data_IF_094444334028
#
_entry.id   IF_094444334028
#
_cell.length_a   1.000
_cell.length_b   1.000
_cell.length_c   1.000
_cell.angle_alpha   90.00
_cell.angle_beta   90.00
_cell.angle_gamma   90.00
#
_symmetry.space_group_name_H-M   'P 1'
#
loop_
_entity.id
_entity.type
_entity.pdbx_description
1 polymer ?
#
# COMPACT_ATOMS: atom_id res chain seq x y z
N UNK A 1 19.61 1.58 7.30
CA UNK A 1 19.99 2.75 6.08
C UNK A 1 19.14 1.80 4.86
N UNK A 2 17.94 1.89 4.52
CA UNK A 2 17.80 1.38 3.18
C UNK A 2 16.54 1.50 2.84
N UNK A 3 15.41 1.91 3.77
CA UNK A 3 14.10 2.92 3.82
C UNK A 3 14.25 3.75 2.42
N UNK A 4 15.21 3.78 2.16
CA UNK A 4 15.48 5.28 0.88
C UNK A 4 15.20 4.81 -0.17
N UNK A 5 15.15 3.32 -0.48
CA UNK A 5 15.00 2.73 -2.22
C UNK A 5 13.83 2.53 -2.33
N UNK A 6 12.57 2.07 -1.50
CA UNK A 6 11.47 1.63 -1.80
C UNK A 6 10.70 2.99 -1.97
N UNK A 7 10.66 4.15 -2.01
CA UNK A 7 9.78 5.12 -1.95
C UNK A 7 10.78 5.70 -3.80
N UNK A 8 11.58 5.86 -4.25
CA UNK A 8 12.23 6.43 -5.14
C UNK A 8 12.78 5.79 -6.27
N UNK A 9 11.72 4.68 -6.59
CA UNK A 9 12.07 3.66 -7.72
C UNK A 9 10.89 3.81 -8.87
N UNK A 10 10.29 4.96 -8.88
CA UNK A 10 9.90 4.84 -10.52
C UNK A 10 10.17 5.63 -11.67
N UNK A 11 11.57 6.01 -11.43
CA UNK A 11 12.13 6.49 -12.58
C UNK A 11 13.55 5.60 -12.53
N UNK A 12 13.43 5.05 -13.93
CA UNK A 12 14.43 5.85 -14.95
C UNK A 12 13.86 4.99 -16.51
N UNK A 13 14.40 5.66 -17.39
CA UNK A 13 14.86 5.53 -18.69
C UNK A 13 12.96 5.48 -19.91
N UNK A 14 12.73 6.75 -20.12
CA UNK A 14 12.95 6.73 -21.23
C UNK A 14 13.10 8.54 -21.67
N UNK A 15 14.39 8.98 -22.06
CA UNK A 15 14.65 8.98 -23.45
C UNK A 15 15.89 8.80 -23.63
N UNK A 16 17.44 7.85 -24.57
CA UNK A 16 18.25 8.46 -24.48
C UNK A 16 18.70 9.23 -25.91
N UNK A 17 19.74 10.20 -26.43
CA UNK A 17 20.28 10.79 -27.46
C UNK A 17 19.46 11.87 -27.72
N UNK A 18 20.01 13.40 -28.07
CA UNK A 18 21.63 13.49 -27.69
C UNK A 18 21.84 14.95 -27.23
N UNK A 19 22.84 15.10 -26.73
CA UNK A 19 23.71 17.09 -26.11
C UNK A 19 23.82 17.87 -27.25
N UNK A 20 23.51 18.97 -27.70
CA UNK A 20 24.55 19.77 -28.28
C UNK A 20 24.19 21.10 -28.12
N UNK A 21 25.24 21.83 -27.65
CA UNK A 21 25.63 23.24 -27.65
C UNK A 21 24.81 24.48 -26.11
N UNK A 22 25.48 24.02 -24.84
CA UNK A 22 26.37 24.76 -24.11
C UNK A 22 26.19 26.50 -24.27
N UNK A 23 26.18 26.58 -22.60
CA UNK A 23 26.07 28.22 -22.26
C UNK A 23 25.90 29.28 -22.34
N UNK A 24 25.86 30.65 -21.48
CA UNK A 24 26.83 30.07 -19.59
C UNK A 24 25.75 31.10 -18.43
N UNK A 25 26.30 31.46 -17.86
CA UNK A 25 25.99 31.47 -16.37
C UNK A 25 26.40 33.21 -15.68
N UNK A 26 25.48 33.38 -14.87
CA UNK A 26 25.19 34.90 -14.16
C UNK A 26 24.94 34.60 -13.13
N UNK A 27 25.38 34.28 -11.83
CA UNK A 27 25.64 35.57 -10.67
C UNK A 27 24.81 36.68 -10.68
N UNK A 28 24.37 36.94 -9.33
CA UNK A 28 24.65 36.62 -7.67
C UNK A 28 23.47 36.55 -6.62
N UNK A 29 23.38 36.25 -5.69
CA UNK A 29 24.26 37.24 -4.56
C UNK A 29 23.77 36.87 -3.23
N UNK A 30 24.72 37.23 -2.17
CA UNK A 30 24.76 36.66 -0.78
C UNK A 30 22.71 37.27 0.22
N UNK A 31 22.53 36.61 1.17
CA UNK A 31 22.25 37.24 2.01
C UNK A 31 22.47 36.26 3.22
N UNK A 32 23.28 37.08 4.47
CA UNK A 32 23.82 36.77 5.64
C UNK A 32 22.53 37.02 7.00
N UNK A 33 22.08 36.56 7.87
CA UNK A 33 21.77 37.42 9.11
C UNK A 33 21.94 36.42 10.40
N UNK A 34 23.24 35.97 10.92
CA UNK A 34 22.84 35.57 12.22
C UNK A 34 22.22 36.66 13.11
N UNK A 35 22.09 36.57 14.87
CA UNK A 35 21.53 35.33 15.82
C UNK A 35 20.43 35.80 16.83
N UNK A 36 20.03 34.97 17.62
CA UNK A 36 19.61 34.93 19.07
C UNK A 36 19.25 33.98 19.40
N UNK A 37 18.74 33.65 20.70
CA UNK A 37 18.66 32.39 21.53
C UNK A 37 18.49 32.74 23.33
N UNK A 38 17.06 32.27 23.02
CA UNK A 38 16.49 32.27 24.41
C UNK A 38 15.21 31.73 24.27
N UNK A 39 14.48 30.45 24.48
CA UNK A 39 14.97 29.56 25.98
C UNK A 39 14.71 28.27 25.79
N UNK A 40 15.49 27.48 26.47
CA UNK A 40 15.56 25.72 27.01
C UNK A 40 14.85 25.63 28.32
N UNK A 41 13.74 24.67 28.08
CA UNK A 41 12.70 24.16 29.12
C UNK A 41 12.06 22.86 28.58
N UNK A 42 12.22 21.63 29.51
CA UNK A 42 11.61 20.26 28.97
C UNK A 42 10.50 20.25 29.33
N UNK A 43 9.55 19.39 27.80
CA UNK A 43 8.14 18.91 28.70
C UNK A 43 8.83 17.77 28.45
N UNK A 44 8.29 16.65 29.55
CA UNK A 44 8.60 15.41 29.62
C UNK A 44 8.42 14.10 28.80
N UNK A 45 9.38 13.53 29.21
CA UNK A 45 9.07 11.89 28.19
C UNK A 45 8.15 11.52 29.57
N UNK A 46 7.08 10.71 29.68
CA UNK A 46 6.31 9.39 30.38
C UNK A 46 4.52 9.38 30.22
N UNK A 47 4.26 8.60 29.72
CA UNK A 47 4.31 7.19 30.18
C UNK A 47 4.19 6.17 28.87
N UNK A 48 4.78 5.60 28.73
CA UNK A 48 4.27 4.20 27.96
C UNK A 48 3.61 3.63 29.49
N UNK A 49 2.66 2.35 29.21
CA UNK A 49 1.42 1.90 30.08
C UNK A 49 1.91 0.31 29.42
N UNK A 50 1.73 -0.81 30.28
CA UNK A 50 1.50 -1.91 29.27
C UNK A 50 1.09 -2.48 30.13
N UNK A 51 -0.22 -3.49 29.34
CA UNK A 51 -1.01 -4.60 29.67
C UNK A 51 -1.89 -4.38 30.28
N UNK A 52 -3.16 -5.30 30.19
CA UNK A 52 -3.47 -5.97 30.91
C UNK A 52 -4.73 -7.41 30.26
N UNK A 53 -4.04 -8.16 29.74
CA UNK A 53 -4.57 -9.53 29.40
C UNK A 53 -5.78 -9.80 30.62
N UNK A 54 -6.94 -10.30 29.27
CA UNK A 54 -7.67 -11.00 30.41
C UNK A 54 -8.99 -11.72 29.04
N UNK A 55 -9.20 -12.72 28.57
CA UNK A 55 -9.96 -13.97 28.40
C UNK A 55 -9.84 -15.11 28.15
N UNK A 56 -9.01 -15.63 28.28
CA UNK A 56 -8.68 -16.71 28.00
C UNK A 56 -10.04 -17.84 28.63
N UNK A 57 -11.13 -18.48 27.80
CA UNK A 57 -11.62 -19.34 27.96
C UNK A 57 -12.98 -19.39 26.57
N UNK A 58 -12.38 -20.37 25.86
CA UNK A 58 -13.34 -21.02 24.47
C UNK A 58 -12.40 -22.54 24.31
N UNK A 59 -13.09 -23.22 24.95
CA UNK A 59 -12.32 -24.77 25.05
C UNK A 59 -12.82 -25.51 23.59
N UNK A 60 -12.34 -25.17 22.51
CA UNK A 60 -12.63 -26.03 21.61
C UNK A 60 -11.44 -26.31 20.73
N UNK A 61 -10.97 -27.51 20.59
CA UNK A 61 -10.02 -28.23 19.82
C UNK A 61 -9.87 -27.61 18.80
N UNK A 62 -8.86 -27.07 17.86
CA UNK A 62 -9.08 -26.71 16.70
C UNK A 62 -8.72 -28.21 15.89
N UNK A 63 -9.62 -28.15 14.14
CA UNK A 63 -9.00 -29.39 13.95
C UNK A 63 -7.27 -29.80 13.72
N UNK A 64 -7.04 -30.42 13.00
CA UNK A 64 -5.47 -30.93 12.71
C UNK A 64 -5.36 -30.47 11.58
N UNK A 65 -5.13 -28.63 11.20
CA UNK A 65 -4.47 -27.61 10.75
C UNK A 65 -3.35 -29.20 9.93
N UNK A 66 -3.38 -29.33 8.50
CA UNK A 66 -2.19 -29.78 7.94
C UNK A 66 -1.24 -28.43 7.87
N UNK A 67 -0.51 -27.66 8.55
CA UNK A 67 0.23 -26.24 8.90
C UNK A 67 1.18 -26.66 7.53
N UNK A 68 1.76 -25.37 6.63
CA UNK A 68 3.23 -25.59 6.26
C UNK A 68 3.85 -26.50 7.34
N UNK A 69 4.59 -27.14 7.71
CA UNK A 69 5.83 -27.57 7.79
C UNK A 69 6.81 -26.56 7.84
N UNK A 70 7.51 -25.80 8.51
CA UNK A 70 8.48 -25.41 8.24
C UNK A 70 9.84 -26.20 8.19
N UNK A 71 10.24 -25.87 7.13
CA UNK A 71 11.34 -26.70 6.85
C UNK A 71 12.53 -27.18 8.03
N UNK A 72 12.63 -27.97 8.31
CA UNK A 72 13.65 -28.31 9.54
C UNK A 72 15.18 -27.94 9.11
N UNK A 73 15.54 -26.89 8.87
CA UNK A 73 16.59 -25.80 8.80
C UNK A 73 17.73 -26.13 9.44
N UNK A 74 18.84 -27.04 9.66
CA UNK A 74 19.70 -26.98 10.27
C UNK A 74 20.65 -25.91 10.14
N UNK A 75 20.75 -24.78 10.79
CA UNK A 75 21.67 -23.61 10.70
C UNK A 75 23.13 -23.74 10.51
N UNK A 76 23.25 -23.86 8.98
CA UNK A 76 25.13 -23.55 8.87
C UNK A 76 25.59 -22.33 9.14
N UNK A 77 26.73 -22.50 9.95
CA UNK A 77 27.00 -21.43 10.82
C UNK A 77 28.29 -20.47 10.06
N UNK A 78 27.66 -18.66 10.12
CA UNK A 78 28.11 -17.78 9.32
C UNK A 78 29.79 -17.72 9.08
N UNK A 79 30.08 -17.98 7.98
CA UNK A 79 31.76 -17.77 7.35
C UNK A 79 31.66 -16.58 6.68
N UNK A 80 31.35 -15.15 6.41
CA UNK A 80 32.47 -14.52 5.69
C UNK A 80 33.63 -14.66 5.63
N UNK A 81 34.37 -15.27 4.64
CA UNK A 81 36.05 -15.05 4.19
C UNK A 81 35.53 -14.77 2.42
N UNK A 82 36.03 -13.61 2.27
CA UNK A 82 36.22 -13.51 0.51
C UNK A 82 37.46 -14.80 -0.11
N UNK A 83 37.32 -15.80 -0.41
CA UNK A 83 38.24 -16.44 -1.36
C UNK A 83 38.14 -16.38 -2.55
N UNK A 84 39.08 -15.65 -3.17
CA UNK A 84 39.58 -15.38 -4.73
C UNK A 84 39.99 -16.52 -5.59
N UNK A 85 39.60 -16.78 -6.73
CA UNK A 85 40.30 -17.88 -7.44
C UNK A 85 39.70 -18.35 -8.47
N UNK A 86 40.22 -17.11 -9.78
CA UNK A 86 40.09 -17.65 -10.98
C UNK A 86 40.11 -19.09 -11.84
N UNK A 87 39.17 -19.67 -12.56
CA UNK A 87 39.10 -20.79 -13.17
C UNK A 87 38.50 -20.60 -14.55
N UNK A 88 39.22 -20.96 -15.59
CA UNK A 88 38.61 -20.70 -16.82
C UNK A 88 38.07 -22.59 -17.09
N UNK A 89 37.35 -23.07 -17.53
CA UNK A 89 37.44 -23.90 -18.40
C UNK A 89 35.95 -23.74 -19.37
N UNK A 90 35.80 -23.54 -20.32
CA UNK A 90 34.69 -24.46 -21.60
C UNK A 90 34.04 -25.56 -21.42
N UNK A 91 33.05 -25.89 -21.12
CA UNK A 91 32.66 -27.09 -21.70
C UNK A 91 30.86 -27.07 -22.08
N UNK A 92 30.55 -26.63 -23.52
CA UNK A 92 28.91 -27.13 -23.54
C UNK A 92 28.26 -28.48 -23.29
N UNK A 93 27.44 -28.47 -22.57
CA UNK A 93 26.72 -30.00 -22.25
C UNK A 93 25.03 -28.95 -22.71
N UNK A 94 24.85 -29.85 -23.77
CA UNK A 94 23.23 -29.15 -24.05
C UNK A 94 22.33 -30.02 -23.08
N UNK A 95 21.80 -29.38 -22.36
CA UNK A 95 20.46 -30.06 -21.61
C UNK A 95 19.42 -28.96 -21.83
N UNK A 96 18.32 -30.06 -22.45
CA UNK A 96 16.93 -29.72 -23.13
C UNK A 96 16.13 -29.66 -21.54
N UNK A 97 15.96 -28.87 -21.35
CA UNK A 97 15.01 -28.45 -20.43
C UNK A 97 13.64 -27.74 -21.28
N UNK A 98 12.32 -28.37 -21.32
CA UNK A 98 11.45 -27.48 -22.00
C UNK A 98 10.68 -26.41 -20.99
N UNK A 99 11.22 -25.25 -20.87
CA UNK A 99 10.56 -23.96 -20.50
C UNK A 99 9.67 -23.86 -21.37
N UNK A 100 8.18 -23.74 -21.21
CA UNK A 100 7.62 -22.54 -21.84
C UNK A 100 7.71 -21.15 -22.19
N UNK A 101 8.56 -21.23 -23.18
CA UNK A 101 8.91 -19.98 -23.94
C UNK A 101 7.73 -19.72 -24.25
N UNK A 102 7.15 -18.91 -23.99
CA UNK A 102 6.16 -17.99 -24.79
C UNK A 102 6.81 -16.85 -26.16
N UNK A 103 6.51 -17.00 -26.95
CA UNK A 103 7.64 -16.29 -28.03
C UNK A 103 6.94 -14.77 -27.66
N UNK A 104 8.03 -13.57 -27.30
CA UNK A 104 7.82 -12.29 -27.49
C UNK A 104 6.94 -11.98 -28.05
N UNK A 105 5.28 -11.58 -27.97
CA UNK A 105 4.84 -10.96 -28.95
C UNK A 105 4.88 -9.49 -29.11
N UNK A 106 5.39 -8.98 -30.56
CA UNK A 106 5.39 -7.47 -30.78
C UNK A 106 4.85 -6.35 -30.19
N UNK A 107 5.03 -5.45 -30.01
CA UNK A 107 4.24 -4.65 -29.30
C UNK A 107 3.95 -3.79 -28.24
N UNK A 108 4.02 -4.83 -27.23
CA UNK A 108 4.04 -5.04 -25.14
C UNK A 108 5.29 -4.33 -24.87
N UNK A 109 5.40 -3.55 -23.96
CA UNK A 109 6.11 -2.69 -23.33
C UNK A 109 6.29 -3.24 -21.87
N UNK A 110 7.10 -3.99 -20.92
CA UNK A 110 6.78 -4.26 -19.40
C UNK A 110 7.05 -2.88 -18.88
N UNK A 111 6.03 -2.21 -18.24
CA UNK A 111 6.32 -1.43 -17.05
C UNK A 111 7.64 -1.38 -16.41
N UNK A 112 7.78 -0.27 -15.81
CA UNK A 112 8.90 -0.77 -14.99
C UNK A 112 7.98 -0.07 -13.11
N UNK A 113 7.49 -1.26 -12.39
CA UNK A 113 6.57 -1.12 -11.33
C UNK A 113 7.15 -1.53 -10.24
N UNK A 114 7.18 -0.98 -8.82
CA UNK A 114 7.48 -1.46 -8.33
C UNK A 114 7.15 -2.61 -7.27
N UNK A 115 5.77 -2.50 -7.29
CA UNK A 115 5.28 -3.73 -6.92
C UNK A 115 3.93 -4.38 -7.10
N UNK A 116 3.82 -4.17 -8.60
CA UNK A 116 2.82 -5.13 -9.37
C UNK A 116 3.79 -5.32 -10.01
N UNK A 117 3.76 -6.82 -10.40
CA UNK A 117 4.49 -7.80 -11.49
C UNK A 117 4.65 -6.97 -12.83
N UNK A 118 5.91 -6.42 -13.46
CA UNK A 118 5.73 -5.55 -14.70
C UNK A 118 5.78 -6.54 -15.81
N UNK A 119 6.15 -8.09 -15.54
CA UNK A 119 6.52 -8.93 -16.57
C UNK A 119 5.19 -9.50 -16.41
N UNK A 120 4.30 -9.64 -15.65
CA UNK A 120 2.16 -10.40 -15.63
C UNK A 120 1.57 -9.25 -16.33
N UNK A 121 1.80 -7.98 -15.82
CA UNK A 121 1.05 -6.87 -16.60
C UNK A 121 1.30 -6.92 -18.24
N UNK A 122 2.82 -7.05 -18.69
CA UNK A 122 2.91 -6.77 -20.22
C UNK A 122 2.28 -8.75 -20.97
N UNK A 123 2.43 -9.39 -20.15
CA UNK A 123 1.98 -10.57 -20.54
C UNK A 123 0.29 -10.72 -21.03
N UNK A 124 -0.46 -10.31 -19.55
CA UNK A 124 -1.53 -10.10 -19.76
C UNK A 124 -2.24 -8.85 -20.72
N UNK A 125 -1.66 -7.70 -20.96
CA UNK A 125 -1.88 -6.95 -21.96
C UNK A 125 -1.84 -7.27 -23.54
N UNK A 126 -1.04 -8.33 -23.54
CA UNK A 126 -0.58 -9.13 -24.77
C UNK A 126 -2.22 -10.16 -25.18
N UNK A 127 -2.33 -10.92 -24.01
CA UNK A 127 -2.99 -12.21 -24.39
C UNK A 127 -4.41 -10.91 -24.67
N UNK A 128 -4.60 -10.00 -23.57
CA UNK A 128 -6.39 -8.82 -24.02
C UNK A 128 -5.68 -8.40 -25.52
N UNK A 129 -4.71 -8.22 -25.85
CA UNK A 129 -4.83 -7.37 -27.56
C UNK A 129 -4.85 -8.79 -28.64
N UNK A 130 -4.47 -9.86 -28.23
CA UNK A 130 -5.03 -10.85 -29.27
C UNK A 130 -6.02 -11.46 -29.19
N UNK A 131 -7.23 -10.98 -28.34
CA UNK A 131 -8.82 -11.51 -28.14
C UNK A 131 -8.53 -12.42 -27.33
N UNK A 132 -7.84 -12.73 -26.22
CA UNK A 132 -8.06 -13.77 -24.95
C UNK A 132 -9.52 -13.72 -24.36
N UNK A 133 -10.54 -14.54 -24.70
CA UNK A 133 -11.26 -14.16 -24.16
C UNK A 133 -11.43 -14.26 -22.54
N UNK A 134 -10.73 -15.11 -21.88
CA UNK A 134 -10.97 -14.65 -20.75
C UNK A 134 -10.72 -13.53 -19.55
N UNK A 135 -9.56 -12.85 -20.62
CA UNK A 135 -8.84 -11.70 -19.68
C UNK A 135 -9.95 -10.58 -20.99
N UNK A 136 -10.21 -10.84 -21.71
CA UNK A 136 -11.98 -9.95 -22.20
C UNK A 136 -12.54 -10.25 -21.21
N UNK A 137 -13.02 -11.22 -20.37
CA UNK A 137 -14.67 -10.65 -19.49
C UNK A 137 -13.84 -9.96 -18.00
N UNK A 138 -12.45 -10.07 -17.77
CA UNK A 138 -11.61 -9.30 -16.68
C UNK A 138 -11.47 -7.64 -17.20
N UNK A 139 -11.34 -7.42 -18.32
CA UNK A 139 -11.21 -6.58 -18.72
C UNK A 139 -12.00 -5.16 -18.85
N UNK A 140 -13.21 -6.22 -19.11
CA UNK A 140 -15.08 -5.48 -19.21
C UNK A 140 -14.74 -5.05 -18.06
N UNK A 141 -14.66 -5.65 -16.46
CA UNK A 141 -14.84 -5.63 -15.25
C UNK A 141 -14.16 -4.46 -14.95
N UNK A 142 -12.98 -4.26 -15.20
CA UNK A 142 -11.96 -2.90 -14.77
C UNK A 142 -12.45 -1.77 -15.85
N UNK A 143 -12.87 -1.59 -16.87
CA UNK A 143 -13.15 -0.68 -17.87
C UNK A 143 -14.79 -0.18 -17.19
N UNK A 144 -15.44 -0.89 -16.81
CA UNK A 144 -16.56 -0.77 -16.09
C UNK A 144 -16.12 -0.04 -14.71
N UNK A 145 -15.20 -0.53 -14.18
CA UNK A 145 -14.81 0.42 -12.76
C UNK A 145 -14.77 1.94 -13.19
N UNK A 146 -13.19 1.92 -14.38
CA UNK A 146 -12.72 2.48 -14.92
C UNK A 146 -13.77 3.95 -14.87
N UNK A 147 -14.91 3.36 -16.16
CA UNK A 147 -15.85 4.33 -16.70
C UNK A 147 -17.00 5.09 -15.33
N UNK A 148 -16.84 4.19 -14.12
CA UNK A 148 -17.30 4.95 -13.12
C UNK A 148 -16.73 6.04 -12.37
N UNK A 149 -15.03 5.55 -12.15
CA UNK A 149 -14.17 7.25 -11.74
C UNK A 149 -13.77 7.63 -12.53
N UNK A 150 -14.38 8.03 -14.04
CA UNK A 150 -14.19 8.95 -15.21
C UNK A 150 -15.38 10.28 -14.35
N UNK A 151 -16.16 9.88 -14.09
CA UNK A 151 -17.16 10.84 -13.26
C UNK A 151 -17.26 11.44 -11.82
N UNK A 152 -15.85 11.39 -11.25
CA UNK A 152 -15.53 11.43 -9.55
C UNK A 152 -14.38 12.21 -9.58
N UNK A 153 -14.29 12.95 -8.92
CA UNK A 153 -12.94 13.58 -8.20
C UNK A 153 -13.04 14.83 -9.00
N UNK A 154 -11.71 15.81 -9.26
CA UNK A 154 -10.53 15.05 -8.55
C UNK A 154 -11.18 15.58 -6.69
N UNK A 155 -10.01 15.02 -5.56
CA UNK A 155 -9.79 15.06 -4.65
C UNK A 155 -8.98 15.72 -3.96
N UNK A 156 -8.95 16.27 -3.05
CA UNK A 156 -8.09 17.26 -1.72
C UNK A 156 -8.13 16.91 -0.59
N UNK A 157 -7.37 17.33 0.18
CA UNK A 157 -7.01 16.89 1.63
C UNK A 157 -7.71 18.74 2.24
N UNK A 158 -7.82 19.51 1.24
CA UNK A 158 -8.42 21.12 1.37
C UNK A 158 -9.75 21.24 1.86
N UNK A 159 -10.40 19.75 1.61
CA UNK A 159 -12.07 19.60 1.17
C UNK A 159 -12.55 19.41 2.63
N UNK A 160 -11.29 18.89 4.12
CA UNK A 160 -11.53 18.47 5.23
C UNK A 160 -13.07 19.76 5.67
N UNK A 161 -14.01 19.04 6.11
CA UNK A 161 -15.30 20.03 6.86
C UNK A 161 -15.08 20.82 8.38
N UNK A 162 -13.78 19.56 9.01
CA UNK A 162 -13.24 20.27 10.40
C UNK A 162 -12.10 20.63 10.04
N UNK A 163 -11.53 21.34 10.50
CA UNK A 163 -9.77 22.46 10.52
C UNK A 163 -9.16 20.93 11.17
N UNK A 164 -7.67 20.92 10.74
CA UNK A 164 -6.94 20.39 11.12
C UNK A 164 -6.39 21.14 12.30
N UNK A 165 -6.46 19.87 13.68
CA UNK A 165 -5.83 20.86 14.66
C UNK A 165 -4.51 21.34 14.73
N UNK A 166 -3.82 22.47 15.07
CA UNK A 166 -2.34 22.80 14.90
C UNK A 166 -2.17 22.76 13.68
N UNK A 167 -2.86 22.86 12.08
CA UNK A 167 -2.47 22.94 11.25
C UNK A 167 -2.80 23.47 10.22
N UNK A 168 -2.95 22.69 9.37
CA UNK A 168 -3.43 23.93 8.01
C UNK A 168 -4.33 23.40 7.02
N UNK A 169 -4.90 23.75 5.83
CA UNK A 169 -5.83 23.09 5.07
C UNK A 169 -5.09 22.23 3.84
N UNK A 170 -3.77 21.99 4.16
CA UNK A 170 -2.97 21.04 3.06
C UNK A 170 -1.86 19.94 4.11
N UNK A 171 -2.74 19.68 5.01
CA UNK A 171 -2.55 18.86 6.26
C UNK A 171 -3.28 17.58 6.04
N UNK A 172 -3.10 16.06 5.80
CA UNK A 172 -3.81 15.11 5.83
C UNK A 172 -4.57 15.11 7.55
N UNK A 173 -5.95 14.80 7.60
CA UNK A 173 -6.26 14.50 8.51
C UNK A 173 -7.26 13.28 8.71
N UNK A 174 -6.78 12.42 9.83
CA UNK A 174 -8.13 11.66 9.99
C UNK A 174 -8.22 11.47 11.51
N UNK A 175 -9.70 11.08 12.11
CA UNK A 175 -9.72 10.95 13.51
C UNK A 175 -10.15 9.09 13.79
N UNK A 176 -9.21 8.43 14.98
CA UNK A 176 -9.27 6.89 14.78
C UNK A 176 -10.95 6.88 15.05
N UNK A 177 -11.04 5.50 14.40
CA UNK A 177 -12.75 5.58 13.75
C UNK A 177 -13.76 5.21 15.41
N UNK A 178 -13.18 4.79 16.23
CA UNK A 178 -13.49 3.59 17.74
C UNK A 178 -13.30 4.64 18.99
N UNK A 179 -13.10 6.06 18.57
CA UNK A 179 -12.84 7.04 19.59
C UNK A 179 -14.06 7.38 19.75
N UNK A 180 -14.77 7.78 20.85
CA UNK A 180 -15.93 8.78 21.26
C UNK A 180 -15.84 9.88 22.53
N UNK A 181 -16.49 10.89 22.22
CA UNK A 181 -16.51 12.12 22.99
C UNK A 181 -16.97 10.90 24.34
N UNK A 182 -16.62 11.74 25.75
CA UNK A 182 -16.90 10.92 27.08
C UNK A 182 -18.47 10.65 27.38
N UNK A 183 -19.12 12.27 26.67
CA UNK A 183 -20.47 12.02 26.93
C UNK A 183 -21.10 11.52 26.12
N UNK A 184 -21.21 10.40 24.90
CA UNK A 184 -21.58 9.81 24.05
C UNK A 184 -23.01 9.07 24.42
N UNK A 185 -23.02 8.87 25.86
CA UNK A 185 -24.33 8.16 26.48
C UNK A 185 -24.97 9.24 27.41
N UNK A 186 -24.57 10.37 27.31
CA UNK A 186 -25.49 11.67 27.35
C UNK A 186 -25.00 12.86 27.23
N UNK A 187 -25.24 12.75 25.88
CA UNK A 187 -24.49 14.10 25.25
C UNK A 187 -25.19 15.26 26.06
N UNK A 188 -25.98 15.71 26.84
CA UNK A 188 -26.24 17.21 27.81
C UNK A 188 -25.55 17.41 29.14
N UNK A 189 -24.68 16.03 29.13
CA UNK A 189 -23.72 16.47 30.32
C UNK A 189 -22.73 17.23 30.45
N UNK A 190 -22.39 17.85 28.93
CA UNK A 190 -21.27 18.63 28.60
C UNK A 190 -20.26 18.07 28.73
N UNK A 191 -19.30 17.20 29.16
CA UNK A 191 -18.38 16.27 29.31
C UNK A 191 -17.55 15.58 28.36
N UNK A 192 -17.70 16.06 27.20
CA UNK A 192 -17.08 15.87 26.49
C UNK A 192 -15.67 15.43 26.21
N UNK A 193 -14.52 15.63 26.81
CA UNK A 193 -13.53 14.86 27.35
C UNK A 193 -12.88 14.17 28.70
N UNK A 194 -11.69 13.24 28.29
CA UNK A 194 -11.37 12.60 27.17
C UNK A 194 -11.91 12.05 26.24
N UNK A 195 -11.87 11.86 25.32
CA UNK A 195 -12.28 10.74 24.65
C UNK A 195 -12.20 9.04 24.70
N UNK A 196 -13.04 8.54 24.38
CA UNK A 196 -12.97 6.67 24.92
C UNK A 196 -13.05 5.87 24.10
N UNK A 197 -12.10 5.11 24.16
CA UNK A 197 -12.27 3.94 22.94
C UNK A 197 -13.68 2.84 23.39
N UNK A 198 -14.38 2.41 22.11
CA UNK A 198 -15.68 1.53 21.74
C UNK A 198 -15.18 1.26 20.89
N UNK A 199 -14.15 -0.18 21.06
CA UNK A 199 -13.58 -1.17 19.46
C UNK A 199 -15.10 -1.66 18.87
N UNK A 200 -14.72 -1.50 17.35
CA UNK A 200 -15.90 -2.06 16.35
C UNK A 200 -17.07 -1.20 16.16
N UNK A 201 -17.09 0.01 17.54
CA UNK A 201 -18.13 0.83 17.27
C UNK A 201 -17.69 2.08 16.84
N UNK A 202 -18.00 2.51 15.55
CA UNK A 202 -17.76 3.50 14.44
C UNK A 202 -18.14 4.88 14.67
N UNK A 203 -17.26 6.02 15.00
CA UNK A 203 -17.68 7.33 15.93
C UNK A 203 -18.02 8.21 14.29
N UNK A 204 -19.23 8.25 14.20
CA UNK A 204 -19.88 9.36 12.44
C UNK A 204 -19.00 10.57 12.53
N UNK A 205 -18.66 11.01 13.30
CA UNK A 205 -17.49 12.39 13.69
C UNK A 205 -16.39 12.46 13.00
N UNK A 206 -15.91 11.06 12.40
CA UNK A 206 -14.49 10.83 11.22
C UNK A 206 -14.86 11.35 10.54
N UNK A 207 -15.87 11.43 9.53
CA UNK A 207 -16.31 11.76 8.82
C UNK A 207 -16.13 13.55 8.44
N UNK A 208 -16.18 13.70 9.21
CA UNK A 208 -15.78 15.38 9.16
C UNK A 208 -14.24 16.01 8.56
N UNK A 209 -13.69 15.17 8.86
CA UNK A 209 -12.10 14.86 8.30
C UNK A 209 -12.16 13.77 6.78
N UNK A 210 -12.81 14.23 5.94
CA UNK A 210 -13.11 13.78 4.88
C UNK A 210 -11.70 13.59 3.89
N UNK A 211 -10.91 14.09 4.03
CA UNK A 211 -8.95 13.44 3.36
C UNK A 211 -8.93 12.29 3.36
N UNK A 212 -9.46 11.48 4.51
CA UNK A 212 -9.19 9.90 4.75
C UNK A 212 -10.20 9.55 3.56
N UNK A 213 -10.92 9.48 3.34
CA UNK A 213 -12.09 9.53 2.27
C UNK A 213 -11.82 9.77 1.01
N UNK A 214 -11.76 11.35 0.85
CA UNK A 214 -11.14 11.66 -0.49
C UNK A 214 -9.68 10.98 -1.04
N UNK A 215 -8.71 10.98 0.12
CA UNK A 215 -7.47 10.13 0.06
C UNK A 215 -7.65 8.41 -0.84
N UNK A 216 -8.57 7.88 -0.20
CA UNK A 216 -8.98 6.71 -0.19
C UNK A 216 -9.76 6.48 -1.99
N UNK A 217 -10.47 7.39 -2.17
CA UNK A 217 -10.66 7.54 -3.88
C UNK A 217 -10.02 8.16 -4.72
N UNK A 218 -8.98 8.96 -4.44
CA UNK A 218 -7.90 9.61 -5.32
C UNK A 218 -6.57 8.49 -5.36
N UNK A 219 -6.55 7.17 -4.47
CA UNK A 219 -5.53 6.21 -4.68
C UNK A 219 -6.29 5.07 -5.81
N UNK A 220 -8.02 4.82 -5.25
CA UNK A 220 -8.62 3.63 -5.59
C UNK A 220 -9.18 4.20 -7.40
N UNK A 221 -9.43 5.40 -7.69
CA UNK A 221 -9.27 6.17 -9.08
C UNK A 221 -7.87 6.05 -9.77
N UNK A 222 -7.47 6.65 -9.14
CA UNK A 222 -5.94 6.98 -10.01
C UNK A 222 -5.29 6.02 -10.46
N UNK A 223 -5.32 4.43 -9.78
CA UNK A 223 -5.04 2.99 -9.82
C UNK A 223 -5.76 2.44 -11.28
N UNK A 224 -6.90 2.38 -10.79
CA UNK A 224 -7.94 1.69 -11.61
C UNK A 224 -7.36 2.15 -13.18
N UNK A 225 -8.09 3.88 -12.92
CA UNK A 225 -7.58 4.25 -14.74
C UNK A 225 -6.66 3.97 -14.92
N UNK A 226 -5.33 3.78 -14.81
CA UNK A 226 -3.92 3.81 -14.80
C UNK A 226 -3.58 2.19 -15.81
N UNK A 227 -4.43 1.49 -14.65
CA UNK A 227 -4.67 -0.01 -15.19
C UNK A 227 -5.20 0.02 -16.20
N UNK A 228 -6.54 0.62 -16.44
CA UNK A 228 -7.84 0.83 -17.20
C UNK A 228 -6.72 1.24 -18.65
N UNK A 229 -6.13 2.39 -18.38
CA UNK A 229 -5.31 2.92 -19.76
C UNK A 229 -4.07 2.29 -20.07
N UNK A 230 -3.75 1.42 -19.52
CA UNK A 230 -2.53 0.42 -19.50
C UNK A 230 -2.94 -0.66 -20.69
N UNK A 231 -4.47 -1.02 -19.86
CA UNK A 231 -4.75 -2.53 -21.24
C UNK A 231 -5.39 -2.13 -22.25
N UNK A 232 -5.93 -1.00 -22.13
CA UNK A 232 -6.78 -0.37 -23.37
C UNK A 232 -6.47 0.42 -24.16
N UNK A 233 -5.12 0.97 -24.00
CA UNK A 233 -4.19 2.25 -24.75
C UNK A 233 -5.96 3.25 -25.03
N UNK A 234 -6.29 3.16 -24.58
CA UNK A 234 -7.35 4.58 -23.89
C UNK A 234 -6.98 5.47 -23.66
N UNK A 235 -6.55 6.90 -24.07
CA UNK A 235 -5.83 7.98 -23.26
C UNK A 235 -6.45 8.91 -22.07
N UNK A 236 -7.90 8.69 -22.47
CA UNK A 236 -8.85 9.35 -21.12
C UNK A 236 -8.72 9.07 -19.93
N UNK A 237 -8.60 7.69 -20.07
CA UNK A 237 -8.30 7.53 -18.14
C UNK A 237 -6.91 7.92 -17.83
N UNK A 238 -5.69 7.90 -18.58
CA UNK A 238 -4.41 8.39 -17.56
C UNK A 238 -4.73 10.21 -17.78
N UNK A 239 -5.75 10.46 -18.40
CA UNK A 239 -5.38 12.32 -18.65
C UNK A 239 -6.62 12.40 -17.39
N UNK A 240 -7.40 11.76 -16.98
CA UNK A 240 -8.16 11.65 -15.60
C UNK A 240 -7.14 11.51 -14.28
N UNK A 241 -6.41 10.37 -14.57
CA UNK A 241 -5.37 9.99 -13.20
C UNK A 241 -4.76 11.12 -12.96
N UNK A 242 -3.49 11.38 -14.01
CA UNK A 242 -3.21 12.72 -13.83
C UNK A 242 -3.77 13.72 -13.20
N UNK A 243 -5.04 14.30 -13.83
CA UNK A 243 -5.71 15.61 -13.24
C UNK A 243 -5.99 15.36 -11.53
N UNK A 244 -6.07 13.71 -11.28
CA UNK A 244 -6.56 13.37 -9.74
C UNK A 244 -5.29 13.52 -8.79
N UNK A 245 -4.15 12.62 -9.29
CA UNK A 245 -2.65 12.72 -8.77
C UNK A 245 -2.21 14.10 -8.86
N UNK A 246 -2.54 15.17 -9.92
CA UNK A 246 -1.24 16.52 -10.04
C UNK A 246 -2.59 17.23 -8.69
N UNK A 247 -4.14 16.92 -8.30
CA UNK A 247 -4.54 18.02 -7.53
C UNK A 247 -4.81 17.47 -6.26
N UNK A 248 -3.90 16.11 -5.86
CA UNK A 248 -3.90 15.83 -4.38
C UNK A 248 -2.06 16.51 -4.47
N UNK A 249 -0.95 16.48 -5.16
CA UNK A 249 0.30 15.83 -4.84
C UNK A 249 0.93 17.28 -5.84
N UNK A 250 0.50 18.25 -6.40
CA UNK A 250 1.28 18.96 -7.18
C UNK A 250 1.11 20.57 -7.27
N UNK A 251 -0.71 20.48 -8.11
CA UNK A 251 -1.21 21.97 -7.69
C UNK A 251 -0.91 22.66 -6.13
N UNK A 252 -0.41 23.95 -6.18
CA UNK A 252 -0.33 24.78 -5.24
C UNK A 252 -0.99 24.68 -4.45
N UNK A 253 -2.45 25.45 -5.25
CA UNK A 253 -4.12 25.38 -4.22
C UNK A 253 -4.39 24.40 -3.68
N UNK A 254 -4.61 23.28 -3.91
CA UNK A 254 -4.94 22.24 -3.16
C UNK A 254 -3.48 20.45 -3.05
N UNK A 255 -2.35 20.81 -3.09
CA UNK A 255 -1.93 20.08 -2.91
C UNK A 255 -1.49 19.69 -1.28
N UNK A 256 -1.65 18.25 -1.36
CA UNK A 256 -1.24 18.02 0.22
C UNK A 256 0.12 18.07 1.19
N UNK A 257 0.88 18.40 1.56
CA UNK A 257 1.79 18.35 2.70
C UNK A 257 2.72 17.36 2.75
N UNK A 258 3.70 16.92 2.69
CA UNK A 258 4.14 15.73 2.40
C UNK A 258 4.51 15.11 3.89
N UNK A 259 3.77 15.03 4.84
CA UNK A 259 3.23 14.16 6.24
C UNK A 259 1.71 13.87 6.83
N UNK A 260 2.34 13.04 7.80
CA UNK A 260 0.68 12.53 8.30
C UNK A 260 0.99 13.15 9.87
N UNK A 261 1.06 14.17 10.08
CA UNK A 261 1.42 14.53 11.66
C UNK A 261 0.13 14.77 12.25
N UNK A 262 -0.93 15.01 11.28
CA UNK A 262 -2.66 14.43 11.34
C UNK A 262 -3.28 13.75 11.49
N UNK A 263 -2.70 12.55 10.61
CA UNK A 263 -3.30 11.15 10.97
C UNK A 263 -3.61 10.27 12.00
N UNK A 264 -5.21 10.07 12.19
CA UNK A 264 -5.65 8.96 13.51
C UNK A 264 -5.51 10.14 15.01
N UNK A 265 -5.97 10.76 14.57
CA UNK A 265 -5.73 11.98 15.72
C UNK A 265 -7.18 11.41 16.58
N UNK A 266 -6.94 12.07 18.29
CA UNK A 266 -8.03 11.74 19.10
C UNK A 266 -8.19 13.60 19.73
N UNK A 267 -9.50 13.45 19.30
CA UNK A 267 -10.01 14.83 20.08
C UNK A 267 -9.75 15.13 21.81
N UNK A 268 -8.99 16.31 22.29
CA UNK A 268 -8.51 16.27 23.56
C UNK A 268 -7.23 15.54 24.40
N UNK A 269 -6.65 14.40 23.12
CA UNK A 269 -6.03 13.57 23.45
C UNK A 269 -4.32 13.79 22.50
N UNK A 270 -3.79 14.15 20.98
CA UNK A 270 -3.27 14.35 20.48
C UNK A 270 -4.10 14.38 19.11
N UNK A 271 -3.18 15.59 18.23
CA UNK A 271 -3.40 16.07 17.34
C UNK A 271 -3.26 14.92 15.92
N UNK A 272 -2.34 14.03 15.94
CA UNK A 272 -2.06 12.64 15.18
C UNK A 272 -1.51 11.65 15.86
N UNK A 273 -1.62 10.30 15.34
CA UNK A 273 -0.58 9.58 16.01
C UNK A 273 0.11 8.50 14.47
N UNK A 274 1.30 7.80 15.68
CA UNK A 274 2.35 6.91 14.16
C UNK A 274 1.46 6.13 13.67
N UNK A 275 0.01 5.52 14.63
CA UNK A 275 -0.44 4.38 14.22
C UNK A 275 -1.32 4.74 12.12
N UNK A 276 -1.21 5.78 12.17
CA UNK A 276 -2.04 6.48 11.29
C UNK A 276 -0.79 6.45 9.82
N UNK A 277 0.37 5.97 9.96
CA UNK A 277 0.79 5.83 9.07
C UNK A 277 0.54 5.10 7.92
N UNK A 278 -0.38 3.84 8.46
CA UNK A 278 -0.99 2.69 7.54
C UNK A 278 -2.02 3.56 6.92
N UNK A 279 -2.72 5.22 6.92
CA UNK A 279 -3.98 5.62 6.29
C UNK A 279 -2.75 5.82 4.68
N UNK A 280 -1.44 5.89 4.70
CA UNK A 280 -1.13 5.75 3.21
C UNK A 280 -0.03 4.29 2.78
N UNK A 281 -0.57 3.29 3.10
CA UNK A 281 0.24 2.25 3.04
C UNK A 281 -0.44 1.63 1.45
N UNK A 282 -0.14 2.56 -0.24
CA UNK A 282 -0.91 2.05 -0.92
C UNK A 282 -0.31 2.76 -2.40
N UNK A 283 -0.40 2.35 -3.46
CA UNK A 283 0.72 2.28 -4.82
C UNK A 283 0.24 3.75 -5.91
N UNK A 284 0.80 4.01 -6.76
CA UNK A 284 0.14 4.73 -8.02
C UNK A 284 0.85 4.77 -8.83
N UNK A 285 0.41 5.49 -10.31
CA UNK A 285 1.28 5.14 -11.58
C UNK A 285 1.66 6.76 -12.07
N UNK A 286 2.82 6.83 -13.19
CA UNK A 286 3.28 7.69 -13.85
C UNK A 286 2.76 8.41 -14.67
N UNK A 287 1.72 9.13 -15.31
CA UNK A 287 1.36 9.46 -16.39
C UNK A 287 0.94 10.78 -16.41
N UNK A 288 2.33 11.72 -15.99
CA UNK A 288 1.99 13.01 -15.96
C UNK A 288 3.58 13.77 -17.17
N UNK A 289 3.54 14.98 -17.06
CA UNK A 289 4.65 15.11 -17.64
C UNK A 289 5.71 15.37 -16.86
N UNK A 290 7.00 16.06 -17.42
CA UNK A 290 8.35 16.07 -16.56
C UNK A 290 8.24 16.77 -16.11
N UNK A 291 7.95 17.97 -15.77
CA UNK A 291 8.04 18.85 -14.48
C UNK A 291 6.82 18.48 -13.45
N UNK A 292 5.46 17.95 -13.92
CA UNK A 292 5.14 16.90 -12.72
C UNK A 292 5.48 16.36 -11.94
N UNK A 293 5.64 15.31 -12.67
CA UNK A 293 7.00 14.23 -12.19
C UNK A 293 8.41 15.08 -11.18
N UNK A 294 9.04 15.86 -11.29
CA UNK A 294 10.12 16.27 -10.52
C UNK A 294 9.27 16.69 -9.49
N UNK A 295 8.25 17.44 -9.16
CA UNK A 295 7.78 18.22 -7.96
C UNK A 295 6.98 17.04 -7.23
N UNK A 296 6.34 15.79 -8.21
CA UNK A 296 6.03 14.59 -7.47
C UNK A 296 7.22 13.66 -6.55
N UNK A 297 8.30 13.96 -7.85
CA UNK A 297 9.59 13.19 -6.65
C UNK A 297 10.20 14.00 -5.18
N UNK A 298 10.15 15.72 -5.72
CA UNK A 298 10.50 15.82 -4.34
C UNK A 298 9.60 16.30 -3.44
N UNK A 299 7.88 15.98 -3.55
CA UNK A 299 6.96 15.58 -2.64
C UNK A 299 7.20 14.28 -1.76
N UNK A 300 7.74 13.30 -2.69
CA UNK A 300 8.03 11.70 -2.31
C UNK A 300 9.43 11.70 -1.31
N UNK A 301 10.55 12.34 -1.50
CA UNK A 301 11.71 12.60 -1.30
C UNK A 301 11.59 13.71 0.61
N UNK A 302 10.68 14.45 0.33
CA UNK A 302 10.47 14.77 1.59
C UNK A 302 9.59 14.07 2.63
N UNK A 303 8.30 13.38 1.97
CA UNK A 303 7.37 12.79 2.90
C UNK A 303 8.46 11.18 3.38
N UNK A 304 9.33 11.05 2.65
CA UNK A 304 10.18 9.75 3.32
C UNK A 304 11.22 10.36 3.98
N UNK A 305 11.57 12.01 3.90
CA UNK A 305 12.83 12.45 4.91
C UNK A 305 11.80 12.74 6.18
N UNK A 306 10.52 13.22 6.71
CA UNK A 306 9.25 12.95 7.57
C UNK A 306 9.57 11.60 7.78
N UNK A 307 8.99 10.57 7.38
CA UNK A 307 9.11 9.26 7.23
C UNK A 307 9.73 8.85 8.43
N UNK A 308 11.30 9.08 7.80
CA UNK A 308 12.55 8.43 8.80
C UNK A 308 13.11 9.51 9.79
N UNK A 309 12.64 10.77 9.68
CA UNK A 309 13.03 11.27 10.85
C UNK A 309 11.84 12.16 11.78
N UNK A 310 11.07 11.97 11.76
CA UNK A 310 9.75 11.93 12.74
C UNK A 310 9.73 11.24 13.45
N UNK A 311 8.73 11.45 14.98
CA UNK A 311 8.85 10.74 15.82
C UNK A 311 7.75 9.16 15.56
N UNK A 312 6.57 9.71 14.60
CA UNK A 312 5.93 8.41 13.95
C UNK A 312 6.51 7.97 13.39
N UNK A 313 7.35 8.29 12.27
CA UNK A 313 8.50 7.11 11.89
C UNK A 313 9.48 6.62 12.51
N UNK A 314 10.09 6.90 13.03
CA UNK A 314 10.69 6.04 14.65
C UNK A 314 10.19 5.29 15.51
N UNK A 315 8.59 5.42 15.46
CA UNK A 315 7.97 4.61 16.38
C UNK A 315 7.62 3.49 15.50
N UNK A 316 7.01 3.85 14.46
CA UNK A 316 6.63 2.34 13.21
C UNK A 316 8.16 1.75 12.72
N UNK A 317 9.10 2.94 12.65
CA UNK A 317 10.59 1.76 12.27
C UNK A 317 10.91 0.62 13.41
N UNK A 318 10.90 0.90 14.72
CA UNK A 318 10.96 0.13 15.63
C UNK A 318 10.54 -1.06 15.66
N UNK A 319 9.28 -1.43 15.12
CA UNK A 319 8.37 -2.07 14.59
C UNK A 319 9.25 -2.99 12.74
N UNK A 320 9.58 -2.01 11.89
CA UNK A 320 10.03 -2.27 10.34
C UNK A 320 11.40 -3.03 10.92
N UNK A 321 12.72 -3.45 12.27
CA UNK A 321 14.04 -3.71 12.02
C UNK A 321 14.23 -5.02 11.27
N UNK A 322 13.26 -5.58 10.55
CA UNK A 322 14.01 -6.83 10.05
C UNK A 322 13.85 -6.48 8.36
N UNK A 323 14.11 -5.73 8.29
CA UNK A 323 14.01 -5.23 6.85
C UNK A 323 15.59 -6.11 6.00
N UNK A 324 15.69 -7.07 5.72
CA UNK A 324 16.37 -7.41 4.96
C UNK A 324 16.20 -9.26 4.52
N UNK A 325 14.97 -10.09 5.38
CA UNK A 325 14.56 -10.80 5.23
C UNK A 325 13.36 -11.87 4.01
N UNK A 326 13.75 -12.72 3.78
CA UNK A 326 13.20 -13.33 2.73
C UNK A 326 11.17 -13.96 3.56
N UNK A 327 10.65 -12.63 3.31
CA UNK A 327 9.49 -13.02 4.38
C UNK A 327 8.48 -13.96 3.81
N UNK A 328 8.56 -15.02 2.58
CA UNK A 328 7.93 -15.86 1.60
C UNK A 328 8.30 -17.12 2.65
N UNK A 329 9.21 -17.09 2.87
CA UNK A 329 10.31 -18.49 3.09
C UNK A 329 10.81 -18.86 4.85
N UNK A 330 10.07 -16.79 5.16
CA UNK A 330 10.96 -16.99 6.67
C UNK A 330 9.78 -17.88 7.56
N UNK A 331 10.61 -18.31 8.49
CA UNK A 331 9.49 -19.22 9.70
C UNK A 331 9.80 -18.43 11.14
N UNK A 332 9.09 -18.14 11.87
CA UNK A 332 9.47 -18.05 13.48
C UNK A 332 9.95 -19.14 14.42
N UNK A 333 9.76 -19.17 15.69
CA UNK A 333 10.93 -19.88 16.17
C UNK A 333 9.59 -21.02 16.98
N UNK A 334 8.32 -20.95 16.60
CA UNK A 334 7.25 -21.68 16.78
C UNK A 334 6.54 -21.50 15.42
N UNK A 335 7.14 -22.04 14.38
CA UNK A 335 6.67 -21.76 13.15
C UNK A 335 5.88 -21.13 12.03
N UNK A 336 5.55 -19.69 13.41
CA UNK A 336 5.05 -18.27 12.45
C UNK A 336 5.13 -18.85 10.98
N UNK A 337 4.61 -18.30 10.32
CA UNK A 337 5.01 -18.05 8.84
C UNK A 337 3.75 -17.50 7.85
N UNK A 338 4.24 -16.73 6.73
CA UNK A 338 3.41 -16.29 5.76
C UNK A 338 2.15 -17.08 5.65
N UNK A 339 3.00 -18.52 4.96
CA UNK A 339 2.33 -19.81 4.14
C UNK A 339 1.23 -20.16 5.12
N UNK A 340 1.78 -20.52 6.37
CA UNK A 340 0.98 -21.33 6.87
C UNK A 340 -0.40 -19.73 7.89
N UNK A 341 -0.20 -18.93 7.58
CA UNK A 341 -1.25 -17.89 7.95
C UNK A 341 -2.59 -17.83 6.83
N UNK A 342 -1.97 -18.17 5.44
CA UNK A 342 -2.67 -18.59 4.24
C UNK A 342 -3.59 -19.66 4.16
N UNK A 343 -2.61 -21.28 3.91
CA UNK A 343 -3.52 -21.94 4.43
C UNK A 343 -4.65 -22.11 5.53
N UNK A 344 -4.85 -21.43 6.44
CA UNK A 344 -5.35 -21.25 7.18
C UNK A 344 -6.73 -20.44 7.30
N UNK A 345 -6.42 -19.55 5.94
CA UNK A 345 -7.83 -19.08 5.29
C UNK A 345 -8.09 -19.86 4.32
N UNK A 346 -7.28 -20.78 3.79
CA UNK A 346 -8.34 -21.37 2.35
C UNK A 346 -9.50 -21.95 2.47
N UNK A 347 -9.55 -22.54 3.77
CA UNK A 347 -11.10 -23.25 4.13
C UNK A 347 -12.17 -22.14 4.10
N UNK A 348 -11.99 -21.10 4.63
CA UNK A 348 -12.72 -20.18 4.56
C UNK A 348 -13.03 -19.64 3.17
N UNK A 349 -12.08 -19.37 2.45
CA UNK A 349 -12.05 -18.81 1.53
C UNK A 349 -12.55 -19.57 0.34
N UNK A 350 -12.82 -20.81 0.53
CA UNK A 350 -12.88 -21.97 -0.81
C UNK A 350 -15.10 -22.17 0.25
N UNK A 351 -15.01 -21.64 0.92
CA UNK A 351 -16.41 -21.95 1.39
C UNK A 351 -16.67 -23.58 2.38
N UNK A 352 -15.44 -24.49 2.07
CA UNK A 352 -15.60 -25.66 3.06
C UNK A 352 -15.60 -25.54 4.10
N UNK A 353 -14.89 -24.50 4.67
CA UNK A 353 -15.61 -23.98 6.38
C UNK A 353 -15.79 -22.68 6.69
N UNK A 354 -16.83 -22.66 8.31
CA UNK A 354 -17.73 -21.17 8.11
C UNK A 354 -16.45 -20.33 8.64
N UNK A 355 -16.86 -19.58 8.93
CA UNK A 355 -15.42 -18.52 9.60
C UNK A 355 -15.55 -18.47 11.08
N UNK A 356 -14.88 -18.95 11.99
CA UNK A 356 -15.49 -19.52 13.58
C UNK A 356 -14.89 -18.19 14.31
N UNK A 357 -14.63 -16.73 13.95
CA UNK A 357 -14.28 -15.65 15.08
C UNK A 357 -15.27 -14.89 14.77
N UNK A 358 -15.50 -13.78 15.69
CA UNK A 358 -16.35 -12.26 15.91
C UNK A 358 -15.67 -12.08 14.36
N UNK A 359 -16.44 -11.43 13.34
CA UNK A 359 -16.52 -10.74 12.26
C UNK A 359 -17.93 -9.74 12.33
N UNK A 360 -17.96 -8.35 11.94
CA UNK A 360 -18.77 -7.95 11.23
C UNK A 360 -19.72 -8.56 10.29
N UNK A 361 -19.21 -8.27 9.26
CA UNK A 361 -18.97 -8.32 7.27
C UNK A 361 -17.94 -9.44 6.84
N UNK A 362 -18.05 -10.51 7.33
CA UNK A 362 -17.19 -11.46 6.54
C UNK A 362 -17.36 -11.52 4.88
N UNK A 363 -16.51 -10.94 4.67
CA UNK A 363 -16.48 -11.74 2.89
C UNK A 363 -15.34 -12.60 2.63
N UNK A 364 -16.29 -13.73 1.76
CA UNK A 364 -15.65 -15.04 1.79
C UNK A 364 -14.27 -14.81 0.43
N UNK A 365 -14.20 -13.02 -0.62
CA UNK A 365 -13.47 -13.41 -1.75
C UNK A 365 -12.17 -12.50 -0.64
N UNK A 366 -11.98 -11.61 0.11
CA UNK A 366 -11.45 -10.92 0.55
C UNK A 366 -9.90 -11.32 0.76
N UNK A 367 -10.10 -12.70 1.07
CA UNK A 367 -8.71 -13.82 0.79
C UNK A 367 -8.04 -13.64 -0.71
N UNK A 368 -8.91 -13.52 -1.97
CA UNK A 368 -8.15 -13.99 -2.81
C UNK A 368 -6.80 -13.90 -3.63
N UNK A 369 -6.71 -12.25 -3.09
CA UNK A 369 -5.68 -11.71 -3.74
C UNK A 369 -4.75 -12.33 -2.95
N UNK A 370 -4.43 -12.48 -1.54
CA UNK A 370 -3.18 -13.14 -0.66
C UNK A 370 -3.73 -14.55 -1.13
N UNK A 371 -4.14 -15.28 -1.89
CA UNK A 371 -4.13 -16.65 -2.19
C UNK A 371 -3.42 -16.93 -3.83
N UNK A 372 -4.11 -15.79 -4.67
CA UNK A 372 -3.68 -15.75 -5.69
C UNK A 372 -1.77 -15.18 -5.85
N UNK A 373 -1.74 -14.58 -4.53
CA UNK A 373 -0.14 -13.82 -4.45
C UNK A 373 0.49 -15.67 -4.03
N UNK A 374 -0.22 -16.79 -3.29
CA UNK A 374 0.50 -17.42 -2.57
C UNK A 374 1.09 -18.14 -3.80
N UNK A 375 -0.21 -18.60 -4.58
CA UNK A 375 0.08 -19.63 -6.12
C UNK A 375 0.73 -19.56 -6.45
N UNK A 376 0.97 -18.36 -7.18
CA UNK A 376 1.74 -17.17 -7.94
C UNK A 376 3.77 -17.20 -7.26
N UNK A 377 3.71 -17.55 -6.13
CA UNK A 377 5.03 -18.02 -5.16
C UNK A 377 5.04 -19.45 -4.88
N UNK A 378 4.29 -20.19 -5.98
CA UNK A 378 4.21 -21.61 -5.92
C UNK A 378 3.80 -22.66 -4.19
N UNK A 379 3.18 -21.39 -3.93
CA UNK A 379 2.36 -22.56 -3.14
C UNK A 379 1.59 -23.34 -3.22
N UNK A 380 1.88 -25.02 -2.89
CA UNK A 380 1.89 -26.19 -3.84
C UNK A 380 -0.45 -25.99 -3.54
N UNK A 381 -0.81 -25.67 -1.87
CA UNK A 381 -2.48 -25.66 -1.57
C UNK A 381 -2.85 -24.51 -1.85
N UNK A 382 -2.43 -23.38 -1.78
CA UNK A 382 -3.14 -22.19 -3.09
C UNK A 382 -3.35 -22.10 -4.38
N UNK A 383 -2.19 -22.83 -5.21
CA UNK A 383 -2.42 -23.54 -6.38
C UNK A 383 -3.95 -24.11 -6.56
N UNK A 384 -3.59 -25.08 -5.63
CA UNK A 384 -4.83 -26.27 -5.68
C UNK A 384 -6.36 -25.84 -5.55
N UNK A 385 -6.26 -24.64 -4.71
CA UNK A 385 -7.70 -23.87 -3.94
C UNK A 385 -8.20 -22.78 -5.03
N UNK A 386 -6.95 -22.18 -6.38
CA UNK A 386 -7.59 -21.33 -6.71
C UNK A 386 -9.12 -21.61 -7.89
N UNK A 387 -9.05 -22.93 -8.43
CA UNK A 387 -10.88 -23.07 -8.89
C UNK A 387 -11.82 -22.74 -8.19
N UNK A 388 -11.68 -23.02 -6.52
CA UNK A 388 -12.37 -23.09 -5.17
C UNK A 388 -12.74 -21.45 -4.85
N UNK A 389 -12.30 -20.92 -4.95
CA UNK A 389 -12.13 -19.60 -3.94
C UNK A 389 -13.24 -18.61 -4.60
N UNK A 390 -13.66 -18.07 -3.68
CA UNK A 390 -14.81 -16.92 -4.10
C UNK A 390 -13.99 -15.64 -5.16
N UNK A 391 -14.39 -14.56 -6.11
CA UNK A 391 -14.09 -13.70 -6.01
C UNK A 391 -15.06 -12.53 -5.86
N UNK A 392 -14.24 -11.26 -6.23
CA UNK A 392 -15.71 -9.91 -6.08
C UNK A 392 -16.83 -10.05 -7.38
N UNK A 393 -17.62 -9.56 -6.99
CA UNK A 393 -18.93 -9.16 -8.18
C UNK A 393 -18.23 -9.08 -9.25
N UNK A 394 -17.26 -8.27 -9.12
CA UNK A 394 -16.61 -7.51 -10.86
C UNK A 394 -15.00 -8.70 -11.65
N UNK A 395 -15.55 -10.02 -11.08
CA UNK A 395 -14.78 -10.70 -11.21
C UNK A 395 -13.32 -11.30 -11.09
N UNK A 396 -12.91 -12.11 -11.27
CA UNK A 396 -11.11 -12.40 -10.86
C UNK A 396 -9.97 -11.00 -11.54
N UNK A 397 -9.59 -10.55 -11.08
CA UNK A 397 -9.02 -9.37 -11.60
C UNK A 397 -7.41 -9.74 -11.39
N UNK A 398 -6.77 -10.54 -10.62
CA UNK A 398 -5.64 -10.96 -10.33
C UNK A 398 -4.08 -10.83 -11.63
N UNK A 399 -4.77 -11.00 -13.11
CA UNK A 399 -4.24 -11.19 -14.11
C UNK A 399 -3.84 -10.22 -14.24
N UNK A 400 -4.89 -8.87 -14.17
CA UNK A 400 -4.84 -7.18 -14.85
C UNK A 400 -3.96 -6.55 -13.61
N UNK A 401 -4.38 -7.04 -12.31
CA UNK A 401 -3.50 -6.47 -11.64
C UNK A 401 -2.70 -7.14 -10.39
N UNK A 402 -1.83 -7.69 -10.83
CA UNK A 402 -1.02 -9.06 -9.63
C UNK A 402 -0.30 -8.02 -8.65
N UNK A 403 -1.34 -7.83 -7.58
CA UNK A 403 -0.65 -7.38 -6.42
C UNK A 403 -1.66 -7.78 -5.23
N UNK A 404 -0.79 -8.58 -3.93
CA UNK A 404 -1.79 -8.32 -2.91
C UNK A 404 -2.42 -7.04 -2.44
N UNK A 405 -3.72 -6.64 -2.62
CA UNK A 405 -4.32 -5.41 -2.19
C UNK A 405 -5.45 -5.72 -0.83
N UNK A 406 -5.76 -4.93 -0.48
CA UNK A 406 -6.77 -4.81 0.79
C UNK A 406 -7.82 -4.65 0.52
N UNK A 407 -8.79 -5.82 -0.23
CA UNK A 407 -9.65 -6.33 -0.44
C UNK A 407 -11.34 -4.83 0.13
N UNK A 408 -11.07 -5.03 1.14
CA UNK A 408 -11.91 -4.09 1.70
C UNK A 408 -11.98 -2.97 1.79
N UNK A 409 -13.16 -2.52 0.42
CA UNK A 409 -14.27 -1.58 -0.13
C UNK A 409 -15.12 -2.04 -0.51
N UNK A 410 -16.29 -2.50 -0.11
CA UNK A 410 -17.54 -2.02 -0.27
C UNK A 410 -17.65 -1.09 -0.03
N UNK A 411 -17.86 -0.18 -0.59
CA UNK A 411 -18.55 1.00 0.47
C UNK A 411 -19.85 0.46 0.57
N UNK A 412 -20.61 0.53 1.76
CA UNK A 412 -21.72 0.32 2.14
C UNK A 412 -22.65 1.60 1.77
N UNK A 413 -23.27 1.74 0.45
CA UNK A 413 -24.41 2.23 0.57
C UNK A 413 -25.35 2.08 1.25
N UNK A 414 -25.24 2.66 2.39
CA UNK A 414 -26.50 3.21 3.29
C UNK A 414 -27.51 3.63 2.72
N UNK A 415 -28.75 3.32 2.35
CA UNK A 415 -29.85 3.98 1.12
C UNK A 415 -30.39 5.35 1.66
#
# INVERSE_FOLDING_TARGET
MLFSHSFATIVLCTLTLPVSNALPVTSTSDYTTEVSSSDNSPIGADAYIPDSSSNANSSGTPADYTSYDCPSSSVPPDSHTPSNTTSNNSATVETSTAGTSFPDPPTCRKPATVVLDGQKLMYAKCRVKSGDLSLQSELNGLLYQAELWMTQGPWSVVNNLKSVPNGNSHDYASQAPYWWPNNWEDPDSGDVCPYVQRDGVFNPETNQYTSKADRLSMFEASYTLSLAWYHSDNSSYRVHAADILKTWFINEATAMNPNLAHSQLIPCANDGRSIGIIDFSLDYDDSWSQNDEAVFRQWNSDYLTWLTQSDFGKAEANIGTLLNVDLWNYCGPDGQSIKGAIDFLIPYATGSQVWPYEELNFLQYAASDVINAAADHNDQYAQSALPDIAYSPIGNQWSLRPSAEQLDNIVTTES
#
